data_IF_944242189037
#
_entry.id   IF_944242189037
#
_cell.length_a   1.000
_cell.length_b   1.000
_cell.length_c   1.000
_cell.angle_alpha   90.00
_cell.angle_beta   90.00
_cell.angle_gamma   90.00
#
_symmetry.space_group_name_H-M   'P 1'
#
loop_
_entity.id
_entity.type
_entity.pdbx_description
1 polymer ?
#
# COMPACT_ATOMS: atom_id res chain seq x y z
N UNK A 1 14.93 -17.44 43.68
CA UNK A 1 13.81 -16.71 42.91
C UNK A 1 12.62 -15.65 43.47
N UNK A 2 12.92 -14.56 43.45
CA UNK A 2 13.66 -13.47 43.43
C UNK A 2 12.56 -12.38 42.30
N UNK A 3 12.58 -11.24 43.09
CA UNK A 3 12.08 -10.23 42.77
C UNK A 3 11.78 -9.80 41.24
N UNK A 4 12.98 -10.12 40.67
CA UNK A 4 13.63 -9.64 39.90
C UNK A 4 12.59 -10.60 38.72
N UNK A 5 11.73 -11.46 38.58
CA UNK A 5 10.56 -11.92 37.68
C UNK A 5 9.69 -10.88 37.67
N UNK A 6 9.12 -10.02 38.38
CA UNK A 6 8.14 -9.27 38.55
C UNK A 6 8.13 -7.79 37.94
N UNK A 7 9.55 -7.43 38.15
CA UNK A 7 9.92 -6.50 37.60
C UNK A 7 10.25 -6.31 35.63
N UNK A 8 10.27 -7.64 35.42
CA UNK A 8 10.64 -7.81 34.07
C UNK A 8 9.40 -8.08 33.25
N UNK A 9 8.44 -8.51 34.13
CA UNK A 9 7.15 -8.38 33.54
C UNK A 9 6.20 -7.03 33.04
N UNK A 10 6.30 -6.01 34.20
CA UNK A 10 5.60 -5.29 33.75
C UNK A 10 6.52 -4.28 33.14
N UNK A 11 8.04 -4.30 33.07
CA UNK A 11 8.65 -3.93 31.58
C UNK A 11 8.02 -4.54 30.69
N UNK A 12 7.70 -5.56 30.00
CA UNK A 12 6.89 -5.87 29.01
C UNK A 12 5.70 -5.63 28.83
N UNK A 13 5.19 -5.49 29.79
CA UNK A 13 3.25 -5.03 29.50
C UNK A 13 3.43 -3.99 28.55
N UNK A 14 4.34 -2.55 29.24
CA UNK A 14 4.50 -1.43 28.87
C UNK A 14 5.26 -1.22 27.45
N UNK A 15 5.97 -2.03 27.45
CA UNK A 15 6.95 -1.92 26.20
C UNK A 15 5.55 -2.44 24.98
N UNK A 16 4.57 -3.65 25.36
CA UNK A 16 3.67 -3.69 24.74
C UNK A 16 2.70 -3.33 24.49
N UNK A 17 2.06 -2.12 25.29
CA UNK A 17 0.91 -1.49 24.85
C UNK A 17 1.61 0.01 24.73
N UNK A 18 2.71 0.08 24.38
CA UNK A 18 3.87 1.37 24.17
C UNK A 18 4.10 0.54 22.47
N UNK A 19 3.85 -0.31 22.06
CA UNK A 19 4.53 -0.90 20.48
C UNK A 19 2.71 -0.72 20.05
N UNK A 20 1.72 -1.23 20.94
CA UNK A 20 0.72 -1.22 20.36
C UNK A 20 -0.08 -0.30 20.03
N UNK A 21 0.26 1.21 20.77
CA UNK A 21 -0.02 2.34 21.00
C UNK A 21 0.39 3.26 19.85
N UNK A 22 1.91 2.86 19.19
CA UNK A 22 2.49 3.38 17.75
C UNK A 22 1.86 2.18 16.84
N UNK A 23 1.54 1.26 16.36
CA UNK A 23 0.65 0.03 15.54
C UNK A 23 -0.36 0.79 15.56
N UNK A 24 -1.23 0.94 16.55
CA UNK A 24 -2.60 1.67 16.50
C UNK A 24 -2.60 3.54 16.15
N UNK A 25 -1.81 4.21 16.42
CA UNK A 25 -2.13 5.51 15.49
C UNK A 25 -1.15 5.56 14.38
N UNK A 26 -0.49 4.22 13.81
CA UNK A 26 -0.41 3.76 12.05
C UNK A 26 -1.68 2.99 11.74
N UNK A 27 -2.35 2.62 12.55
CA UNK A 27 -3.24 1.92 11.87
C UNK A 27 -5.01 2.82 11.97
N UNK A 28 -4.96 3.55 11.84
CA UNK A 28 -5.69 4.46 11.73
C UNK A 28 -5.89 5.15 10.10
N UNK A 29 -5.06 4.05 9.15
CA UNK A 29 -4.55 4.87 7.61
C UNK A 29 -5.15 4.24 6.62
N UNK A 30 -6.45 3.68 6.41
CA UNK A 30 -6.84 3.67 5.59
C UNK A 30 -7.91 5.14 4.96
N UNK A 31 -8.30 6.02 5.99
CA UNK A 31 -9.32 7.18 5.90
C UNK A 31 -8.84 8.44 6.16
N UNK A 32 -7.30 8.64 6.71
CA UNK A 32 -6.96 9.70 6.61
C UNK A 32 -6.58 10.36 5.09
N UNK A 33 -7.64 10.61 4.55
CA UNK A 33 -8.40 10.87 3.16
C UNK A 33 -7.18 12.09 3.20
N UNK A 34 -6.36 13.29 3.83
CA UNK A 34 -5.75 14.55 3.73
C UNK A 34 -4.13 14.22 3.39
N UNK A 35 -3.48 12.97 3.61
CA UNK A 35 -2.25 13.21 3.91
C UNK A 35 -1.11 11.97 3.10
N UNK A 36 -1.64 10.94 2.53
CA UNK A 36 -1.56 10.21 1.44
C UNK A 36 -1.27 10.77 -0.04
N UNK A 37 0.18 11.35 -0.45
CA UNK A 37 0.67 11.54 -1.80
C UNK A 37 0.07 10.69 -2.57
N UNK A 38 -1.41 10.90 -2.65
CA UNK A 38 -2.11 10.16 -4.07
C UNK A 38 -0.85 10.02 -5.34
N UNK A 39 -1.27 9.37 -5.83
CA UNK A 39 0.19 8.72 -7.45
C UNK A 39 -1.26 8.86 -8.36
N UNK A 40 -1.65 9.27 -9.30
CA UNK A 40 -2.20 9.22 -10.47
C UNK A 40 -1.29 8.66 -11.73
N UNK A 41 -0.49 8.72 -11.51
CA UNK A 41 0.63 7.70 -12.14
C UNK A 41 1.95 7.72 -12.38
N UNK A 42 3.03 6.65 -12.49
CA UNK A 42 3.91 6.10 -12.24
C UNK A 42 4.57 6.25 -13.65
N UNK A 43 5.65 7.53 -13.60
CA UNK A 43 6.11 7.29 -14.75
C UNK A 43 7.98 6.86 -15.01
N UNK A 44 7.93 5.60 -16.25
CA UNK A 44 9.22 5.34 -15.64
C UNK A 44 10.14 5.81 -16.78
N UNK A 45 11.37 4.97 -16.44
CA UNK A 45 12.84 6.08 -16.88
C UNK A 45 12.75 5.52 -18.84
N UNK A 46 11.88 5.00 -18.81
CA UNK A 46 11.76 4.59 -20.73
C UNK A 46 10.27 5.20 -21.57
N UNK A 47 10.63 6.22 -20.16
CA UNK A 47 8.87 6.94 -21.05
C UNK A 47 7.43 6.29 -21.06
N UNK A 48 7.51 5.11 -20.32
CA UNK A 48 6.53 4.78 -20.45
C UNK A 48 5.74 5.16 -18.93
N UNK A 49 4.58 5.12 -18.84
CA UNK A 49 3.92 5.51 -17.50
C UNK A 49 2.42 4.18 -17.27
N UNK A 50 2.59 3.91 -16.01
CA UNK A 50 1.16 3.51 -15.77
C UNK A 50 -0.05 4.28 -14.90
N UNK A 51 -0.64 4.73 -15.52
CA UNK A 51 -2.58 5.14 -15.02
C UNK A 51 -2.77 4.22 -13.37
N UNK A 52 -2.68 5.15 -12.13
CA UNK A 52 -2.93 4.20 -11.30
C UNK A 52 -4.38 4.86 -11.19
N UNK A 53 -5.84 3.73 -10.99
CA UNK A 53 -6.80 4.04 -10.91
C UNK A 53 -6.84 4.15 -9.35
N UNK A 54 -8.20 5.30 -9.58
CA UNK A 54 -8.56 5.69 -8.02
C UNK A 54 -10.13 5.78 -7.90
N UNK A 55 -10.98 5.47 -7.22
CA UNK A 55 -11.90 5.88 -6.91
C UNK A 55 -12.72 7.34 -7.09
N UNK A 56 -13.73 7.29 -7.22
CA UNK A 56 -13.92 8.80 -7.62
C UNK A 56 -14.31 9.73 -6.26
N UNK A 57 -14.13 11.05 -6.51
CA UNK A 57 -14.29 11.99 -5.11
C UNK A 57 -15.71 11.39 -4.40
N UNK A 58 -16.76 11.11 -5.44
CA UNK A 58 -18.26 10.98 -4.64
C UNK A 58 -18.28 9.58 -3.54
N UNK A 59 -17.34 8.64 -4.42
CA UNK A 59 -17.17 7.49 -3.87
C UNK A 59 -16.92 7.12 -2.62
N UNK A 60 -15.38 8.22 -2.64
CA UNK A 60 -14.63 8.54 -1.61
C UNK A 60 -15.41 9.63 -0.47
N UNK A 61 -15.91 10.30 -0.64
CA UNK A 61 -16.77 11.14 0.48
C UNK A 61 -17.69 10.41 1.05
N UNK A 62 -18.32 8.99 0.09
CA UNK A 62 -19.45 7.86 0.79
C UNK A 62 -18.47 6.84 1.84
N UNK A 63 -17.36 6.86 0.99
CA UNK A 63 -16.58 5.83 2.25
C UNK A 63 -16.14 6.47 3.53
N UNK A 64 -15.57 7.75 3.41
CA UNK A 64 -15.33 8.63 4.59
C UNK A 64 -16.87 8.39 5.47
N UNK A 65 -17.85 8.86 5.09
CA UNK A 65 -19.54 9.11 5.69
C UNK A 65 -19.57 7.57 6.49
N UNK A 66 -19.59 6.85 5.41
CA UNK A 66 -19.79 5.11 6.52
C UNK A 66 -18.64 4.91 7.29
N UNK A 67 -17.42 5.37 7.33
CA UNK A 67 -16.71 4.69 8.45
C UNK A 67 -16.41 5.88 9.43
N UNK A 68 -16.76 7.08 8.96
CA UNK A 68 -17.09 7.94 10.31
C UNK A 68 -18.40 7.60 10.85
N UNK A 69 -18.99 6.64 10.62
CA UNK A 69 -20.36 6.52 11.51
C UNK A 69 -19.97 5.15 12.25
N UNK A 70 -18.99 4.52 11.74
CA UNK A 70 -18.19 3.55 12.78
C UNK A 70 -17.66 3.64 14.40
N UNK A 71 -18.05 3.43 14.98
CA UNK A 71 -17.39 3.57 17.04
C UNK A 71 -16.06 3.39 16.70
N UNK A 72 -15.40 4.47 17.04
CA UNK A 72 -13.79 4.42 17.27
C UNK A 72 -13.32 2.53 17.69
N UNK A 73 -13.93 1.87 18.89
CA UNK A 73 -13.33 1.42 19.19
C UNK A 73 -13.60 -0.05 18.29
N UNK A 74 -14.43 -0.29 17.14
CA UNK A 74 -14.81 -0.71 16.21
C UNK A 74 -14.55 -0.83 14.98
N UNK A 75 -13.36 0.55 14.71
CA UNK A 75 -13.23 0.50 13.49
C UNK A 75 -12.09 -0.60 13.31
N UNK A 76 -11.00 -0.80 13.88
CA UNK A 76 -10.01 -1.83 13.55
C UNK A 76 -11.06 -3.44 13.00
N UNK A 77 -11.61 -3.53 13.66
CA UNK A 77 -12.79 -4.43 13.34
C UNK A 77 -12.92 -4.68 11.71
N UNK A 78 -13.75 -3.55 12.19
CA UNK A 78 -14.51 -3.09 10.43
C UNK A 78 -13.28 -3.33 9.31
N UNK A 79 -12.28 -2.43 9.44
CA UNK A 79 -11.19 -2.43 8.52
C UNK A 79 -10.59 -4.04 8.38
N UNK A 80 -10.32 -4.75 9.13
CA UNK A 80 -9.80 -6.06 9.15
C UNK A 80 -10.62 -6.86 8.38
N UNK A 81 -11.91 -6.60 8.30
CA UNK A 81 -13.00 -7.22 7.65
C UNK A 81 -12.84 -6.99 5.82
N UNK A 82 -12.93 -5.75 6.27
CA UNK A 82 -12.62 -4.92 4.42
C UNK A 82 -11.54 -5.51 3.83
N UNK A 83 -10.19 -5.65 4.84
CA UNK A 83 -9.27 -6.21 3.96
C UNK A 83 -8.82 -7.44 3.75
N UNK A 84 -9.69 -8.44 4.72
CA UNK A 84 -10.13 -9.64 4.31
C UNK A 84 -10.66 -9.63 2.89
N UNK A 85 -11.81 -9.12 2.90
CA UNK A 85 -12.83 -9.33 1.81
C UNK A 85 -12.09 -8.51 0.25
N UNK A 86 -11.15 -7.76 0.27
CA UNK A 86 -10.07 -7.11 -0.34
C UNK A 86 -9.38 -8.44 -0.96
N UNK A 87 -9.06 -9.19 0.12
CA UNK A 87 -7.91 -10.54 -0.37
C UNK A 87 -8.63 -11.76 -1.06
N UNK A 88 -10.06 -11.72 -0.42
CA UNK A 88 -10.76 -12.38 -1.40
C UNK A 88 -11.07 -12.71 -2.59
N UNK A 89 -11.37 -10.94 -2.99
CA UNK A 89 -11.57 -10.04 -4.42
C UNK A 89 -10.06 -10.23 -5.03
N UNK A 90 -9.44 -10.08 -4.76
CA UNK A 90 -8.17 -10.27 -5.39
C UNK A 90 -7.75 -11.98 -5.98
N UNK A 91 -7.94 -12.42 -5.22
CA UNK A 91 -7.89 -13.89 -5.62
C UNK A 91 -9.03 -14.11 -6.23
N UNK A 92 -9.63 -14.17 -6.29
CA UNK A 92 -10.90 -14.29 -7.18
C UNK A 92 -10.44 -14.05 -8.69
N UNK A 93 -10.63 -12.55 -8.51
CA UNK A 93 -9.90 -11.45 -10.10
C UNK A 93 -8.35 -12.81 -10.35
N UNK A 94 -7.74 -12.56 -9.75
CA UNK A 94 -6.37 -13.69 -10.82
C UNK A 94 -6.90 -15.03 -10.89
N UNK A 95 -7.69 -15.74 -10.25
CA UNK A 95 -8.07 -17.00 -10.80
C UNK A 95 -9.24 -16.84 -12.04
N UNK A 96 -10.14 -15.94 -12.39
CA UNK A 96 -10.92 -15.91 -12.87
C UNK A 96 -10.76 -14.78 -14.08
N UNK A 97 -9.63 -14.33 -15.23
CA UNK A 97 -8.87 -13.44 -16.03
C UNK A 97 -9.90 -13.45 -16.71
N UNK A 98 -11.49 -14.51 -17.28
CA UNK A 98 -12.52 -13.81 -18.08
C UNK A 98 -13.39 -12.74 -17.47
N UNK A 99 -13.17 -12.51 -16.14
CA UNK A 99 -14.62 -11.68 -15.15
C UNK A 99 -15.03 -12.89 -14.56
N UNK A 100 -15.72 -12.32 -13.16
CA UNK A 100 -16.64 -13.22 -12.43
C UNK A 100 -18.09 -13.16 -13.05
N UNK A 101 -18.50 -13.93 -13.75
CA UNK A 101 -19.67 -14.17 -13.76
C UNK A 101 -21.19 -13.90 -12.53
N UNK A 102 -21.90 -12.66 -12.74
CA UNK A 102 -22.78 -12.49 -11.49
C UNK A 102 -23.47 -13.80 -11.12
N UNK A 103 -23.40 -14.04 -9.75
CA UNK A 103 -24.11 -15.00 -9.10
C UNK A 103 -23.30 -16.23 -8.81
N UNK A 104 -21.83 -16.22 -9.51
CA UNK A 104 -20.85 -17.52 -9.62
C UNK A 104 -19.71 -17.46 -8.79
N UNK A 105 -19.46 -16.81 -7.72
CA UNK A 105 -18.46 -16.56 -6.39
C UNK A 105 -17.92 -17.16 -6.34
N UNK A 106 -16.68 -17.13 -5.89
CA UNK A 106 -16.22 -18.46 -4.88
C UNK A 106 -16.36 -18.47 -3.51
N UNK A 107 -16.81 -19.50 -2.61
CA UNK A 107 -16.75 -19.56 -1.53
C UNK A 107 -16.45 -18.78 -0.84
N UNK A 108 -14.51 -18.72 -0.96
CA UNK A 108 -13.94 -17.62 -0.39
C UNK A 108 -14.45 -16.11 -0.23
N UNK A 109 -14.84 -15.48 -1.60
CA UNK A 109 -15.42 -14.24 -1.81
C UNK A 109 -16.86 -14.20 -0.50
N UNK A 110 -17.66 -15.23 -1.44
CA UNK A 110 -18.72 -15.22 0.17
C UNK A 110 -19.10 -15.23 1.31
N UNK A 111 -18.03 -15.85 2.18
CA UNK A 111 -17.81 -16.12 3.26
C UNK A 111 -17.09 -14.92 3.50
N UNK A 112 -16.09 -14.39 3.34
CA UNK A 112 -15.72 -12.90 3.29
C UNK A 112 -16.71 -11.82 3.27
N UNK A 113 -17.56 -11.90 2.25
CA UNK A 113 -18.72 -11.01 2.37
C UNK A 113 -19.41 -10.74 3.11
N UNK A 114 -19.77 -11.97 3.49
CA UNK A 114 -21.12 -12.48 5.20
C UNK A 114 -20.25 -11.92 6.64
N UNK A 115 -19.15 -12.58 6.31
CA UNK A 115 -18.05 -11.57 7.62
C UNK A 115 -18.12 -10.41 7.87
N UNK A 116 -17.80 -9.62 6.63
CA UNK A 116 -17.22 -8.50 6.77
C UNK A 116 -18.89 -7.25 6.75
N UNK A 117 -20.02 -8.06 6.21
CA UNK A 117 -21.66 -7.23 6.29
C UNK A 117 -21.96 -7.64 7.56
N UNK A 118 -21.36 -8.45 8.46
CA UNK A 118 -22.00 -9.05 9.79
C UNK A 118 -21.31 -8.00 10.83
N UNK A 119 -19.88 -7.58 10.72
CA UNK A 119 -18.92 -7.10 11.33
C UNK A 119 -19.35 -5.62 11.53
N UNK A 120 -19.85 -5.13 10.35
CA UNK A 120 -19.96 -3.72 9.71
C UNK A 120 -21.36 -3.35 10.48
N UNK A 121 -22.48 -4.67 10.05
CA UNK A 121 -23.73 -4.34 10.35
C UNK A 121 -23.90 -4.50 12.00
N UNK A 122 -23.47 -4.93 12.92
CA UNK A 122 -22.58 -4.96 14.47
C UNK A 122 -22.48 -3.61 14.15
N UNK A 123 -21.50 -2.92 13.96
CA UNK A 123 -20.49 -1.87 14.32
C UNK A 123 -21.38 -0.37 14.09
N UNK A 124 -22.04 -0.61 13.16
CA UNK A 124 -23.17 0.41 12.63
C UNK A 124 -24.77 0.13 13.66
N UNK A 125 -25.37 -0.33 14.35
CA UNK A 125 -26.15 -0.88 14.93
C UNK A 125 -27.39 -1.56 14.00
N UNK A 126 -27.25 -1.82 12.85
CA UNK A 126 -28.39 -2.20 12.11
C UNK A 126 -29.13 -1.33 11.45
N UNK A 127 -28.51 -0.93 10.48
CA UNK A 127 -29.15 -0.46 9.24
C UNK A 127 -29.49 -0.91 8.57
N UNK A 128 -29.97 -0.92 6.76
CA UNK A 128 -30.83 -1.62 5.83
C UNK A 128 -29.55 -2.41 5.51
N UNK A 129 -29.85 -3.97 5.30
CA UNK A 129 -28.98 -4.90 4.52
C UNK A 129 -28.50 -3.90 3.37
N UNK A 130 -29.07 -3.37 2.82
CA UNK A 130 -28.58 -2.70 1.76
C UNK A 130 -27.63 -1.90 1.76
N UNK A 131 -27.68 -1.10 3.11
CA UNK A 131 -26.57 0.35 3.29
C UNK A 131 -25.39 -0.66 3.77
N UNK A 132 -25.33 -1.69 4.75
CA UNK A 132 -24.48 -2.60 5.09
C UNK A 132 -23.96 -3.22 4.03
N UNK A 133 -24.36 -3.78 2.94
CA UNK A 133 -23.33 -4.37 1.83
C UNK A 133 -22.56 -3.77 0.89
N UNK A 134 -23.73 -2.50 0.43
CA UNK A 134 -22.79 -1.09 0.14
C UNK A 134 -21.51 -0.80 0.84
N UNK A 135 -21.77 -0.34 1.96
CA UNK A 135 -20.41 0.11 2.82
C UNK A 135 -19.64 -0.65 2.81
N UNK A 136 -19.64 -1.76 3.39
CA UNK A 136 -18.44 -3.04 3.20
C UNK A 136 -18.13 -2.98 1.54
N UNK A 137 -18.52 -3.19 0.49
CA UNK A 137 -18.20 -3.07 -0.93
C UNK A 137 -17.44 -2.13 -0.72
N UNK A 138 -17.60 -1.03 -0.79
CA UNK A 138 -17.22 0.46 -0.49
C UNK A 138 -15.73 0.25 0.40
N UNK A 139 -15.72 -0.33 1.04
CA UNK A 139 -14.52 -0.13 2.17
C UNK A 139 -13.56 -1.00 1.54
N UNK A 140 -14.07 -2.29 1.13
CA UNK A 140 -13.10 -3.22 0.54
C UNK A 140 -12.25 -2.76 -0.80
N UNK A 141 -12.84 -1.63 -1.94
CA UNK A 141 -12.56 -1.05 -2.76
C UNK A 141 -11.61 -0.07 -2.41
N UNK A 142 -12.09 0.36 -0.96
CA UNK A 142 -10.91 1.61 -0.39
C UNK A 142 -9.26 0.43 -0.33
N UNK A 143 -10.01 -0.45 0.64
CA UNK A 143 -8.74 -1.18 0.87
C UNK A 143 -8.13 -1.46 -0.15
N UNK A 144 -8.37 -2.21 -1.29
CA UNK A 144 -7.57 -2.60 -2.79
C UNK A 144 -6.76 -1.35 -3.37
N UNK A 145 -7.79 0.29 -3.16
CA UNK A 145 -6.77 1.33 -3.55
C UNK A 145 -6.02 1.75 -3.18
N UNK A 146 -6.06 1.41 -1.41
CA UNK A 146 -4.56 1.76 -0.46
C UNK A 146 -3.55 1.10 -0.76
N UNK A 147 -3.70 -0.46 -1.27
CA UNK A 147 -2.57 -1.50 -1.57
C UNK A 147 -1.72 -0.68 -2.77
N UNK A 148 -2.81 -0.40 -3.53
CA UNK A 148 -2.39 -0.07 -4.89
C UNK A 148 -1.21 1.24 -4.58
N UNK A 149 -1.76 2.47 -3.87
CA UNK A 149 -1.52 3.41 -4.28
C UNK A 149 -0.34 3.47 -3.56
N UNK A 150 -0.22 2.47 -2.21
CA UNK A 150 0.80 2.13 -0.97
C UNK A 150 2.22 1.90 -2.18
N UNK A 151 2.09 0.33 -3.02
CA UNK A 151 2.92 -0.03 -3.56
C UNK A 151 3.51 1.14 -4.49
N UNK A 152 2.01 2.17 -5.69
CA UNK A 152 2.69 3.43 -6.40
C UNK A 152 3.56 4.19 -5.85
N UNK A 153 3.72 4.46 -4.62
CA UNK A 153 4.47 5.64 -3.60
C UNK A 153 5.60 4.85 -3.85
N UNK A 154 6.13 3.77 -3.44
CA UNK A 154 7.06 3.08 -3.35
C UNK A 154 7.74 2.99 -4.68
N UNK A 155 7.06 2.56 -5.46
CA UNK A 155 8.15 2.56 -7.10
C UNK A 155 8.71 3.89 -7.48
N UNK A 156 7.60 5.04 -6.94
CA UNK A 156 7.91 6.39 -7.70
C UNK A 156 9.09 6.60 -6.32
N UNK A 157 9.45 6.32 -5.50
CA UNK A 157 10.43 6.73 -4.15
C UNK A 157 11.70 5.99 -4.45
N UNK A 158 11.27 4.80 -5.55
CA UNK A 158 12.59 4.22 -6.00
C UNK A 158 13.28 4.82 -7.39
N UNK A 159 12.19 4.85 -8.19
CA UNK A 159 12.14 5.96 -9.01
C UNK A 159 13.11 7.59 -9.30
N UNK A 160 13.18 7.95 -7.91
CA UNK A 160 13.33 9.35 -7.64
C UNK A 160 14.51 8.97 -6.65
N UNK A 161 14.77 7.96 -6.56
CA UNK A 161 16.25 7.53 -5.67
C UNK A 161 17.42 6.86 -6.96
N UNK A 162 16.64 6.48 -8.07
CA UNK A 162 17.95 6.25 -8.99
C UNK A 162 18.37 7.57 -9.66
N UNK A 163 17.20 8.60 -9.70
CA UNK A 163 17.76 10.16 -10.38
C UNK A 163 18.68 10.57 -9.37
N UNK A 164 18.42 10.69 -7.63
CA UNK A 164 19.68 11.08 -7.10
C UNK A 164 20.94 10.29 -7.41
N UNK A 165 20.74 8.94 -6.72
CA UNK A 165 22.33 8.12 -6.85
C UNK A 165 23.37 8.49 -8.07
N UNK A 166 22.56 8.85 -9.41
CA UNK A 166 22.87 9.58 -11.02
C UNK A 166 23.48 10.45 -10.71
N UNK A 167 23.15 11.78 -9.67
CA UNK A 167 23.63 12.89 -9.48
C UNK A 167 24.65 12.28 -8.61
N UNK A 168 24.74 11.71 -7.45
CA UNK A 168 25.54 11.64 -7.06
C UNK A 168 27.18 10.86 -7.47
N UNK A 169 27.01 10.19 -8.23
CA UNK A 169 27.82 9.73 -9.06
C UNK A 169 28.33 10.35 -10.40
N UNK A 170 27.86 11.40 -10.64
CA UNK A 170 28.29 12.15 -11.69
C UNK A 170 29.27 13.09 -10.88
N UNK A 171 28.93 13.76 -9.63
CA UNK A 171 29.13 14.68 -8.92
C UNK A 171 30.55 14.00 -8.89
N UNK A 172 30.76 12.64 -7.80
CA UNK A 172 32.01 11.96 -7.84
C UNK A 172 32.83 11.79 -9.02
N UNK A 173 32.56 11.58 -9.90
CA UNK A 173 32.76 11.30 -11.30
C UNK A 173 33.80 12.63 -11.64
N UNK A 174 32.91 14.01 -11.23
CA UNK A 174 33.39 15.38 -12.16
C UNK A 174 34.64 15.66 -11.54
N UNK A 175 34.48 15.55 -9.59
CA UNK A 175 35.25 15.53 -8.54
C UNK A 175 36.34 14.57 -8.96
N UNK A 176 36.52 13.42 -9.48
CA UNK A 176 37.60 12.71 -9.47
C UNK A 176 38.14 13.02 -10.43
N UNK A 177 37.69 13.38 -11.95
CA UNK A 177 38.13 14.04 -13.19
C UNK A 177 39.35 15.16 -13.12
N UNK A 178 38.63 16.41 -12.16
CA UNK A 178 38.72 17.22 -11.83
C UNK A 178 39.84 17.41 -10.56
N UNK A 179 40.22 16.56 -9.97
CA UNK A 179 40.94 16.58 -8.50
C UNK A 179 42.29 17.87 -8.47
N UNK A 180 41.80 18.63 -7.59
CA UNK A 180 43.10 19.61 -7.41
C UNK A 180 44.32 19.04 -7.32
N UNK A 181 45.54 19.74 -7.93
CA UNK A 181 47.13 19.50 -7.59
C UNK A 181 47.01 19.78 -6.35
N UNK A 182 47.93 18.52 -5.54
CA UNK A 182 48.06 18.76 -4.14
C UNK A 182 47.14 18.85 -2.84
N UNK A 183 46.42 18.23 -3.41
CA UNK A 183 45.00 18.46 -2.20
C UNK A 183 45.08 16.28 -1.74
N UNK A 184 44.98 15.91 -0.77
CA UNK A 184 45.16 14.24 -0.65
C UNK A 184 43.57 14.29 -0.57
N UNK A 185 42.74 14.75 -0.09
CA UNK A 185 41.31 14.50 0.43
C UNK A 185 40.39 15.48 0.28
N UNK A 186 39.51 14.80 -0.09
CA UNK A 186 38.18 16.08 -0.21
C UNK A 186 36.83 15.45 0.37
N UNK A 187 36.45 16.77 0.97
CA UNK A 187 34.80 16.09 1.92
C UNK A 187 33.76 16.18 0.48
N UNK A 188 32.84 14.64 0.30
CA UNK A 188 32.42 14.26 -0.08
C UNK A 188 31.00 14.26 0.29
N UNK A 189 29.30 14.57 -0.12
CA UNK A 189 28.42 13.69 0.50
C UNK A 189 27.70 12.87 -0.90
N UNK A 190 27.17 11.44 -0.58
CA UNK A 190 26.57 11.16 -0.90
C UNK A 190 25.25 9.92 -0.16
N UNK A 191 24.58 9.50 -1.09
CA UNK A 191 23.59 8.64 -0.39
C UNK A 191 23.77 7.41 -0.25
N UNK A 192 23.51 6.51 0.49
CA UNK A 192 23.97 4.79 0.94
C UNK A 192 21.98 4.26 0.62
N UNK A 193 21.87 3.30 -0.08
CA UNK A 193 21.01 3.11 -0.50
C UNK A 193 20.85 1.35 0.58
N UNK A 194 19.88 1.28 1.07
CA UNK A 194 19.71 -0.25 1.32
C UNK A 194 18.29 -0.54 0.98
N UNK A 195 18.06 -2.24 0.95
CA UNK A 195 16.55 -2.41 0.43
C UNK A 195 16.61 -3.63 1.39
N UNK A 196 15.53 -3.72 2.28
CA UNK A 196 15.17 -4.85 3.17
C UNK A 196 14.64 -6.05 2.20
N UNK A 197 14.22 -7.37 2.89
CA UNK A 197 13.51 -8.62 2.22
C UNK A 197 12.20 -7.85 2.20
N UNK A 198 11.69 -7.19 2.09
CA UNK A 198 10.22 -6.69 2.11
C UNK A 198 10.65 -5.45 0.61
N UNK A 199 11.70 -5.42 0.57
CA UNK A 199 11.65 -3.83 -0.95
C UNK A 199 11.37 -2.69 -0.20
N UNK A 200 11.17 -2.14 1.07
CA UNK A 200 11.31 -1.10 1.46
C UNK A 200 12.76 -0.57 1.55
N UNK A 201 12.77 1.08 0.75
CA UNK A 201 14.04 1.21 1.24
C UNK A 201 14.52 2.10 2.07
N UNK A 202 15.71 1.85 2.99
CA UNK A 202 16.21 2.35 3.66
C UNK A 202 17.49 4.09 2.97
N UNK A 203 17.03 4.86 3.19
CA UNK A 203 18.84 5.57 2.53
C UNK A 203 19.32 6.47 3.76
N UNK A 204 20.57 6.40 3.81
CA UNK A 204 21.38 7.13 4.74
C UNK A 204 21.88 7.98 4.13
N UNK A 205 21.82 9.44 4.42
CA UNK A 205 23.27 10.56 3.86
C UNK A 205 24.30 10.05 4.57
N UNK A 206 25.17 10.55 4.18
CA UNK A 206 26.97 10.02 4.75
C UNK A 206 27.67 11.39 3.83
N UNK A 207 28.52 11.19 4.94
CA UNK A 207 29.85 12.39 4.24
C UNK A 207 31.12 12.67 4.77
N UNK A 208 31.81 12.13 3.93
CA UNK A 208 33.02 11.95 4.47
C UNK A 208 34.41 12.24 3.73
N UNK A 209 35.88 12.85 4.14
CA UNK A 209 36.65 13.09 3.83
C UNK A 209 37.53 11.43 2.52
N UNK A 210 37.05 11.60 1.20
CA UNK A 210 37.91 10.59 0.83
C UNK A 210 39.05 11.16 0.23
N UNK A 211 39.92 10.68 -0.38
CA UNK A 211 41.28 10.39 -1.23
C UNK A 211 40.45 10.39 -2.78
N UNK A 212 41.28 10.43 -3.84
CA UNK A 212 41.15 10.33 -5.35
C UNK A 212 40.35 8.84 -5.46
N UNK A 213 40.79 7.62 -5.13
CA UNK A 213 41.00 6.30 -5.36
C UNK A 213 39.60 5.91 -4.63
N UNK A 214 39.45 6.70 -3.24
CA UNK A 214 38.48 6.43 -2.66
C UNK A 214 37.13 6.87 -3.30
N UNK A 215 37.39 8.52 -3.99
CA UNK A 215 36.08 8.54 -4.16
C UNK A 215 35.64 7.78 -5.82
N UNK A 216 36.60 7.76 -6.56
CA UNK A 216 36.52 6.52 -7.81
C UNK A 216 35.64 5.31 -6.97
N UNK A 217 36.10 4.78 -6.37
CA UNK A 217 35.80 3.33 -6.22
C UNK A 217 34.23 3.85 -5.51
N UNK A 218 34.28 5.36 -4.70
CA UNK A 218 32.64 4.80 -3.99
C UNK A 218 31.42 5.41 -5.31
N UNK A 219 32.02 5.97 -6.29
CA UNK A 219 31.41 6.18 -6.93
C UNK A 219 30.88 4.93 -8.02
N UNK A 220 31.55 3.86 -8.27
CA UNK A 220 31.48 2.68 -8.60
C UNK A 220 30.45 1.94 -8.14
N UNK A 221 30.54 1.89 -6.60
CA UNK A 221 29.76 1.33 -5.64
C UNK A 221 28.62 1.92 -5.24
N UNK A 222 27.93 2.95 -5.79
CA UNK A 222 27.13 3.64 -6.24
C UNK A 222 26.27 3.46 -7.54
N UNK A 223 27.15 2.66 -8.41
CA UNK A 223 26.65 2.57 -9.89
C UNK A 223 26.49 1.55 -9.51
N UNK A 224 26.96 0.04 -8.91
CA UNK A 224 26.37 -0.80 -8.92
C UNK A 224 24.85 -0.93 -8.11
N UNK A 225 24.72 -0.33 -6.85
CA UNK A 225 23.61 0.14 -6.14
C UNK A 225 22.49 0.58 -7.02
N UNK A 226 22.59 1.84 -7.82
CA UNK A 226 21.83 2.71 -8.85
C UNK A 226 21.24 1.50 -10.05
N UNK A 227 22.21 0.55 -10.20
CA UNK A 227 21.89 -0.68 -11.05
C UNK A 227 20.81 -1.98 -10.57
N UNK A 228 21.14 -1.95 -9.45
CA UNK A 228 20.54 -2.70 -9.07
C UNK A 228 19.25 -2.58 -8.52
N UNK A 229 18.78 -1.09 -7.93
CA UNK A 229 17.89 -0.10 -7.43
C UNK A 229 17.12 -0.43 -8.47
N UNK A 230 17.53 0.29 -9.95
CA UNK A 230 17.18 0.05 -11.46
C UNK A 230 16.33 -1.33 -11.70
N UNK A 231 16.70 -2.22 -11.62
CA UNK A 231 16.09 -3.85 -12.39
C UNK A 231 15.27 -4.22 -10.99
N UNK A 232 15.16 -3.86 -10.09
CA UNK A 232 13.74 -3.88 -9.00
C UNK A 232 12.90 -2.76 -9.81
N UNK A 233 13.19 -1.31 -9.75
CA UNK A 233 12.43 -0.77 -10.60
C UNK A 233 11.44 -1.51 -11.57
N UNK A 234 12.07 -2.03 -12.65
CA UNK A 234 11.88 -3.21 -13.54
C UNK A 234 10.63 -4.16 -12.97
N UNK A 235 11.42 -4.91 -12.33
CA UNK A 235 10.39 -5.82 -11.36
C UNK A 235 9.17 -5.18 -10.81
N UNK A 236 9.02 -4.12 -10.17
CA UNK A 236 7.86 -3.39 -9.73
C UNK A 236 7.38 -2.77 -10.71
N UNK A 237 7.63 -2.52 -12.31
CA UNK A 237 6.82 -2.03 -12.84
C UNK A 237 5.84 -3.05 -13.43
N UNK A 238 6.22 -4.40 -13.61
CA UNK A 238 5.60 -5.58 -14.06
C UNK A 238 4.36 -5.71 -12.97
N UNK A 239 4.83 -5.61 -11.67
CA UNK A 239 3.88 -5.58 -10.58
C UNK A 239 3.00 -5.00 -10.31
N UNK A 240 3.52 -3.70 -10.83
CA UNK A 240 2.64 -2.67 -10.75
C UNK A 240 1.26 -2.88 -11.99
N UNK A 241 1.64 -3.01 -12.85
CA UNK A 241 0.87 -3.47 -14.05
C UNK A 241 -0.06 -4.69 -13.49
N UNK A 242 0.22 -5.59 -12.74
CA UNK A 242 -0.59 -6.42 -12.47
C UNK A 242 -1.45 -6.17 -11.34
N UNK A 243 -1.22 -5.61 -10.40
CA UNK A 243 -1.59 -4.88 -9.25
C UNK A 243 -2.78 -4.08 -9.71
N UNK A 244 -2.44 -3.03 -10.87
CA UNK A 244 -3.33 -2.40 -11.51
C UNK A 244 -4.54 -3.35 -12.42
N UNK A 245 -4.46 -4.17 -12.87
CA UNK A 245 -5.08 -5.36 -13.60
C UNK A 245 -6.12 -5.98 -12.28
N UNK A 246 -5.37 -6.75 -11.57
CA UNK A 246 -6.39 -6.92 -10.46
C UNK A 246 -6.87 -6.25 -10.18
N UNK A 247 -7.08 -4.93 -9.31
CA UNK A 247 -7.70 -3.88 -9.24
C UNK A 247 -8.70 -3.78 -9.85
N UNK A 248 -8.73 -3.47 -11.06
CA UNK A 248 -9.87 -3.47 -12.13
C UNK A 248 -10.95 -4.71 -11.86
N UNK A 249 -10.08 -5.96 -11.93
CA UNK A 249 -10.62 -7.19 -11.78
C UNK A 249 -11.41 -7.56 -10.48
N UNK A 250 -10.89 -6.63 -9.67
CA UNK A 250 -11.77 -6.94 -8.29
C UNK A 250 -13.19 -5.57 -8.15
N UNK A 251 -12.49 -4.32 -9.01
CA UNK A 251 -13.85 -3.18 -9.28
C UNK A 251 -14.90 -4.12 -10.07
N UNK A 252 -14.72 -4.99 -11.15
CA UNK A 252 -15.72 -5.70 -11.68
C UNK A 252 -16.29 -6.40 -11.17
N UNK A 253 -15.81 -7.19 -10.31
CA UNK A 253 -16.35 -8.64 -9.42
C UNK A 253 -17.08 -7.96 -8.20
N UNK A 254 -16.40 -6.67 -7.48
CA UNK A 254 -17.49 -5.81 -6.92
C UNK A 254 -19.04 -5.25 -7.06
N UNK A 255 -19.01 -4.80 -8.38
CA UNK A 255 -19.86 -4.26 -9.56
C UNK A 255 -20.89 -5.68 -9.74
N UNK A 256 -20.34 -6.67 -10.26
CA UNK A 256 -21.19 -7.94 -10.29
C UNK A 256 -21.86 -8.24 -9.08
N UNK A 257 -21.24 -8.43 -7.80
CA UNK A 257 -21.58 -8.43 -6.71
C UNK A 257 -23.07 -7.64 -5.90
N UNK A 258 -22.55 -6.07 -6.28
CA UNK A 258 -23.73 -5.13 -6.61
C UNK A 258 -25.35 -5.48 -6.80
N UNK A 259 -24.91 -6.07 -8.05
CA UNK A 259 -25.82 -6.24 -9.13
C UNK A 259 -26.93 -7.37 -9.11
N UNK A 260 -25.70 -8.07 -8.46
CA UNK A 260 -26.82 -9.83 -8.01
C UNK A 260 -27.74 -9.78 -7.00
N UNK A 261 -26.93 -8.64 -5.87
CA UNK A 261 -27.79 -8.19 -4.57
C UNK A 261 -28.93 -7.56 -4.91
N UNK A 262 -28.97 -6.27 -5.79
CA UNK A 262 -29.92 -5.25 -6.10
C UNK A 262 -31.06 -6.45 -6.50
N UNK A 263 -30.36 -7.19 -7.47
CA UNK A 263 -31.62 -8.11 -8.55
C UNK A 263 -32.22 -8.99 -7.56
N UNK A 264 -31.29 -10.03 -6.67
CA UNK A 264 -32.40 -10.70 -5.59
C UNK A 264 -33.20 -10.00 -4.61
N UNK A 265 -33.09 -8.60 -4.15
CA UNK A 265 -33.99 -8.15 -3.04
C UNK A 265 -35.24 -7.53 -4.74
N UNK A 266 -34.78 -7.02 -5.25
CA UNK A 266 -36.23 -6.75 -6.20
C UNK A 266 -36.81 -8.03 -6.52
N UNK A 267 -36.49 -9.36 -6.72
CA UNK A 267 -37.00 -10.36 -6.29
C UNK A 267 -37.77 -11.40 -5.44
N UNK A 268 -37.34 -10.64 -4.14
CA UNK A 268 -38.07 -10.87 -3.20
C UNK A 268 -39.29 -9.60 -2.88
N UNK A 269 -38.71 -8.60 -3.24
CA UNK A 269 -40.03 -7.58 -3.22
C UNK A 269 -41.38 -7.50 -4.18
N UNK A 270 -40.80 -8.08 -5.56
CA UNK A 270 -41.53 -8.28 -6.75
C UNK A 270 -42.87 -9.58 -6.10
N UNK A 271 -42.06 -10.73 -5.12
CA UNK A 271 -42.37 -12.05 -4.71
C UNK A 271 -43.85 -11.67 -3.55
N UNK A 272 -43.13 -10.53 -2.99
CA UNK A 272 -44.27 -10.21 -1.58
C UNK A 272 -45.25 -9.44 -2.21
N UNK A 273 -45.14 -9.03 -3.23
CA UNK A 273 -46.22 -7.81 -4.19
C UNK A 273 -47.28 -8.50 -4.62
N UNK A 274 -46.89 -9.72 -5.28
CA UNK A 274 -47.70 -11.10 -5.73
C UNK A 274 -48.60 -11.71 -5.08
#
# INVERSE_FOLDING_TARGET
>A
MTLERVGQVQNRALVYEGAQSQELRVRLSLFNASEFQRVSAVQFQDGSGISIPTMSEQDRTTVAHLFGGVPLDQQAAVQEAANRLAAALYVEGATNAEGVKVGSFSSGVTAALGEAATIYGTATKGGAIDQQMQGTMFMALAGLEGDLQDFAVNVRGKLALVKELRTDITELRDAVANWPEGVEKQKFSWREVTIDEAGNVKVVERSEYLTKEQAAQKADSLEEMKNSLQDLTEMDKFDLQRMTQDYQQAVNTLSALLKSNHDSLKSIIGNLKA
#
